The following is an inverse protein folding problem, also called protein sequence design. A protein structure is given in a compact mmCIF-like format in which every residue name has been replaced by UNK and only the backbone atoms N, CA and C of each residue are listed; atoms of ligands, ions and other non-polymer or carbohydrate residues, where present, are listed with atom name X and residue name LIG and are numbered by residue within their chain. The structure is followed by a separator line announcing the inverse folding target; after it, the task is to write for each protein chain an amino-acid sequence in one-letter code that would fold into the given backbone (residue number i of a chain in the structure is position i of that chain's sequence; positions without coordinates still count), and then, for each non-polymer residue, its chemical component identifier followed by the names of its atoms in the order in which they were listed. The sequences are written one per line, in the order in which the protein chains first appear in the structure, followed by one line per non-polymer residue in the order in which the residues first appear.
data_IF_617507032787
#
_entry.id   IF_617507032787
#
_cell.length_a   1.000
_cell.length_b   1.000
_cell.length_c   1.000
_cell.angle_alpha   90.00
_cell.angle_beta   90.00
_cell.angle_gamma   90.00
#
_symmetry.space_group_name_H-M   'P 1'
#
loop_
_entity.id
_entity.type
_entity.pdbx_description
1 polymer ?
#
# COMPACT_ATOMS: atom_id res chain seq x y z
N UNK A 1 -78.62 -22.49 18.26
CA UNK A 1 -77.43 -22.04 18.54
C UNK A 1 -75.82 -22.60 17.57
N UNK A 2 -75.20 -22.18 17.41
CA UNK A 2 -74.13 -23.02 16.83
C UNK A 2 -72.77 -22.57 17.40
N UNK A 3 -71.98 -23.44 17.71
CA UNK A 3 -70.45 -23.69 19.04
C UNK A 3 -69.61 -22.49 18.39
N UNK A 4 -68.75 -21.81 19.20
CA UNK A 4 -67.25 -21.21 18.98
C UNK A 4 -66.55 -22.23 18.99
N UNK A 5 -65.57 -22.63 17.56
CA UNK A 5 -64.46 -23.33 17.98
C UNK A 5 -63.13 -22.58 17.80
N UNK A 6 -62.73 -22.12 19.01
CA UNK A 6 -61.42 -21.13 19.20
C UNK A 6 -60.55 -21.75 18.34
N UNK A 7 -59.49 -21.94 17.71
CA UNK A 7 -58.11 -22.53 17.66
C UNK A 7 -57.54 -21.66 17.83
N UNK A 8 -56.49 -22.12 19.46
CA UNK A 8 -55.53 -21.37 19.89
C UNK A 8 -54.22 -21.95 18.98
N UNK A 9 -53.69 -21.22 18.23
CA UNK A 9 -52.44 -21.49 17.74
C UNK A 9 -51.27 -21.10 18.23
N UNK A 10 -49.77 -21.83 18.74
CA UNK A 10 -49.04 -21.83 19.44
C UNK A 10 -47.66 -20.67 18.80
N UNK A 11 -47.37 -19.43 18.92
CA UNK A 11 -46.53 -18.74 18.39
C UNK A 11 -44.84 -19.42 18.25
N UNK A 12 -44.09 -19.56 17.63
CA UNK A 12 -42.79 -20.15 17.04
C UNK A 12 -42.24 -19.03 18.25
N UNK A 13 -41.57 -19.34 19.18
CA UNK A 13 -40.40 -18.08 19.67
C UNK A 13 -39.09 -18.37 18.37
N UNK A 14 -38.86 -17.43 17.56
CA UNK A 14 -37.36 -17.46 16.97
C UNK A 14 -36.53 -16.90 17.84
N UNK A 15 -35.69 -17.96 17.88
CA UNK A 15 -34.22 -18.30 18.35
C UNK A 15 -33.60 -16.99 17.14
N UNK A 16 -32.98 -16.05 17.36
CA UNK A 16 -32.43 -14.99 16.50
C UNK A 16 -30.55 -15.74 16.45
N UNK A 17 -30.17 -15.35 15.79
CA UNK A 17 -28.89 -15.72 15.60
C UNK A 17 -27.81 -14.74 15.98
N UNK A 18 -27.11 -15.27 16.88
CA UNK A 18 -26.15 -14.76 17.20
C UNK A 18 -25.44 -14.21 16.26
N UNK A 19 -25.35 -12.83 15.81
CA UNK A 19 -23.96 -12.09 15.01
C UNK A 19 -22.92 -12.35 15.67
N UNK A 20 -22.29 -13.43 15.39
CA UNK A 20 -20.69 -13.10 15.32
C UNK A 20 -19.91 -12.08 14.91
N UNK A 21 -19.22 -11.39 15.11
CA UNK A 21 -18.62 -9.86 14.91
C UNK A 21 -17.58 -10.42 13.62
N UNK A 22 -18.13 -10.26 12.03
CA UNK A 22 -17.28 -10.48 10.83
C UNK A 22 -16.15 -9.70 11.45
N UNK A 23 -14.88 -10.42 11.45
CA UNK A 23 -13.77 -10.39 11.26
C UNK A 23 -13.36 -9.78 9.83
N UNK A 24 -13.64 -8.13 9.97
CA UNK A 24 -13.60 -7.55 8.55
C UNK A 24 -11.91 -7.88 7.70
N UNK A 25 -11.63 -9.14 7.27
CA UNK A 25 -10.74 -9.25 6.79
C UNK A 25 -10.41 -8.63 5.36
N UNK A 26 -9.36 -8.13 5.00
CA UNK A 26 -8.70 -7.28 4.26
C UNK A 26 -9.48 -7.73 2.77
N UNK A 27 -9.85 -7.32 1.96
CA UNK A 27 -10.14 -8.00 0.36
C UNK A 27 -8.94 -8.36 -0.24
N UNK A 28 -8.16 -9.28 -0.79
CA UNK A 28 -7.06 -9.20 -1.09
C UNK A 28 -7.02 -8.43 -2.95
N UNK A 29 -8.09 -8.47 -3.08
CA UNK A 29 -8.32 -7.62 -4.79
C UNK A 29 -7.65 -5.75 -4.46
N UNK A 30 -8.24 -6.08 -3.32
CA UNK A 30 -7.62 -4.28 -3.07
C UNK A 30 -6.31 -3.82 -3.09
N UNK A 31 -6.08 -3.04 -4.09
CA UNK A 31 -4.86 -2.42 -4.39
C UNK A 31 -4.10 -2.03 -2.71
N UNK A 32 -4.87 -1.35 -2.22
CA UNK A 32 -4.54 -0.52 -0.83
C UNK A 32 -4.08 -1.97 0.32
N UNK A 33 -4.69 -2.77 0.26
CA UNK A 33 -4.45 -4.43 1.37
C UNK A 33 -3.11 -4.96 0.61
N UNK A 34 -3.04 -5.42 -0.80
CA UNK A 34 -1.73 -5.38 -1.40
C UNK A 34 -0.51 -5.17 -0.90
N UNK A 35 -0.51 -3.26 -1.13
CA UNK A 35 0.49 -2.58 -1.24
C UNK A 35 0.95 -2.40 0.58
N UNK A 36 -0.40 -2.63 1.12
CA UNK A 36 -0.38 -2.91 2.68
C UNK A 36 0.71 -4.07 3.28
N UNK A 37 0.05 -5.08 2.71
CA UNK A 37 0.76 -6.57 2.97
C UNK A 37 2.22 -6.58 2.46
N UNK A 38 2.42 -6.10 1.31
CA UNK A 38 4.14 -6.08 1.19
C UNK A 38 5.25 -5.28 1.83
N UNK A 39 4.53 -3.83 2.15
CA UNK A 39 5.22 -3.28 2.70
C UNK A 39 5.36 -3.50 4.14
N UNK A 40 4.33 -3.86 4.47
CA UNK A 40 4.37 -4.23 6.21
C UNK A 40 5.22 -5.74 6.56
N UNK A 41 5.09 -6.13 5.90
CA UNK A 41 5.89 -7.54 6.14
C UNK A 41 7.54 -7.24 5.81
N UNK A 42 7.82 -6.46 5.08
CA UNK A 42 9.03 -6.03 4.12
C UNK A 42 9.72 -5.36 5.40
N UNK A 43 9.23 -4.47 5.75
CA UNK A 43 9.32 -3.49 6.74
C UNK A 43 9.61 -4.02 8.30
N UNK A 44 8.49 -5.36 8.75
CA UNK A 44 8.70 -6.13 9.59
C UNK A 44 9.80 -7.29 9.59
N UNK A 45 10.15 -7.21 8.54
CA UNK A 45 11.55 -8.11 7.93
C UNK A 45 12.95 -7.88 8.26
N UNK A 46 12.77 -6.04 8.45
CA UNK A 46 14.13 -5.10 8.81
C UNK A 46 14.22 -4.58 7.68
N UNK A 47 13.65 -4.51 6.63
CA UNK A 47 13.97 -3.93 5.36
C UNK A 47 13.75 -2.00 5.03
N UNK A 48 14.67 -1.95 4.50
CA UNK A 48 14.62 -0.09 4.61
C UNK A 48 13.24 0.00 4.05
N UNK A 49 12.73 1.49 3.92
CA UNK A 49 11.69 2.25 3.79
C UNK A 49 11.54 1.94 2.15
N UNK A 50 13.18 2.41 1.79
CA UNK A 50 12.72 2.50 -0.05
C UNK A 50 12.52 1.30 -0.42
N UNK A 51 13.18 0.13 -0.09
CA UNK A 51 13.25 -1.14 -0.59
C UNK A 51 11.80 -1.58 -0.58
N UNK A 52 11.16 -1.59 0.68
CA UNK A 52 9.51 -2.02 0.73
C UNK A 52 8.74 -1.00 -0.09
N UNK A 53 9.27 0.44 0.17
CA UNK A 53 8.30 1.05 -0.60
C UNK A 53 8.08 0.89 -1.98
N UNK A 54 9.12 1.04 -2.56
CA UNK A 54 9.66 0.35 -4.55
C UNK A 54 8.84 -0.66 -4.41
N UNK A 55 8.49 -1.81 -3.44
CA UNK A 55 8.02 -3.29 -3.87
C UNK A 55 6.45 -3.22 -3.91
N UNK A 56 6.11 -1.78 -2.66
CA UNK A 56 4.46 -2.09 -2.43
C UNK A 56 4.23 -1.28 -3.68
N UNK A 57 4.44 -0.41 -4.15
CA UNK A 57 3.83 0.93 -5.00
C UNK A 57 4.33 -0.12 -6.26
N UNK A 58 5.19 -0.74 -6.87
CA UNK A 58 5.08 -1.29 -8.02
C UNK A 58 4.00 -2.83 -8.10
N UNK A 59 3.27 -2.66 -6.91
CA UNK A 59 2.39 -3.85 -7.16
C UNK A 59 0.91 -2.84 -7.30
N UNK A 60 0.78 -1.79 -6.14
CA UNK A 60 -0.49 -0.69 -6.07
C UNK A 60 -0.40 -0.21 -8.10
N UNK A 61 0.65 0.16 -8.41
CA UNK A 61 0.77 1.21 -9.97
C UNK A 61 -0.15 -0.09 -10.72
N UNK A 62 0.27 -1.80 -10.90
CA UNK A 62 -0.30 -2.37 -11.63
C UNK A 62 -1.38 -2.75 -11.28
N UNK A 63 -2.07 -2.94 -10.57
CA UNK A 63 -3.41 -3.56 -9.93
C UNK A 63 -4.69 -2.48 -10.04
N UNK A 64 -4.05 -0.97 -9.56
CA UNK A 64 -4.50 0.15 -9.91
C UNK A 64 -5.61 0.45 -11.24
N UNK A 65 -6.96 -0.17 -11.70
CA UNK A 65 -7.80 -0.13 -12.97
C UNK A 65 -7.81 1.36 -13.70
N UNK A 66 -7.13 2.01 -12.91
CA UNK A 66 -7.33 3.31 -13.64
C UNK A 66 -7.11 3.67 -15.00
N UNK A 67 -7.15 4.84 -15.74
CA UNK A 67 -6.76 4.95 -17.04
C UNK A 67 -5.21 6.10 -16.36
N UNK A 68 -5.31 5.88 -15.35
CA UNK A 68 -3.93 7.30 -14.59
C UNK A 68 -3.65 6.65 -13.78
N UNK A 69 -2.31 6.14 -13.94
CA UNK A 69 -1.19 5.64 -13.18
C UNK A 69 -1.34 6.25 -11.90
N UNK A 70 -1.74 5.59 -10.69
CA UNK A 70 -1.80 5.87 -9.10
C UNK A 70 -0.11 6.72 -9.29
N UNK A 71 -0.43 7.73 -8.79
CA UNK A 71 0.98 8.29 -7.59
C UNK A 71 1.41 7.63 -6.69
N UNK A 72 2.97 8.25 -6.72
CA UNK A 72 3.09 7.43 -5.00
C UNK A 72 2.23 8.26 -4.40
N UNK A 73 1.93 9.43 -4.13
CA UNK A 73 1.15 10.28 -3.16
C UNK A 73 0.07 9.30 -2.61
N UNK A 74 -1.16 8.80 -4.00
CA UNK A 74 -2.20 8.22 -3.73
C UNK A 74 -2.08 7.23 -3.14
N UNK A 75 -0.91 6.11 -3.68
CA UNK A 75 -0.47 4.83 -3.03
C UNK A 75 -0.44 4.88 -1.52
N UNK A 76 0.54 5.79 -1.34
CA UNK A 76 0.82 6.16 0.02
C UNK A 76 -1.04 5.76 1.16
N UNK A 77 -1.80 6.53 0.26
CA UNK A 77 -2.81 7.14 1.23
C UNK A 77 -3.72 5.65 1.26
N UNK A 78 -3.69 4.67 0.21
CA UNK A 78 -4.29 3.54 -0.01
C UNK A 78 -3.82 2.39 1.03
N UNK A 79 -2.50 2.47 1.10
CA UNK A 79 -1.45 1.54 1.84
C UNK A 79 -1.92 2.28 3.55
N UNK A 80 -2.15 3.20 4.17
CA UNK A 80 -2.21 3.57 5.32
C UNK A 80 -3.96 3.71 5.57
N UNK A 81 -5.00 3.52 4.55
CA UNK A 81 -6.18 3.26 4.97
C UNK A 81 -6.36 1.66 5.04
N UNK A 82 -5.89 1.13 4.39
CA UNK A 82 -5.85 -0.27 4.99
C UNK A 82 -5.09 -0.86 6.22
N UNK A 83 -3.87 -0.38 6.16
CA UNK A 83 -3.34 -0.67 8.02
C UNK A 83 -4.47 -0.01 9.03
N UNK A 84 -4.76 1.02 8.85
CA UNK A 84 -5.27 1.91 9.88
C UNK A 84 -6.98 1.08 9.86
N UNK A 85 -7.53 0.62 8.78
CA UNK A 85 -9.28 0.22 8.69
C UNK A 85 -8.83 -1.50 9.74
N UNK A 86 -7.81 -2.28 9.21
CA UNK A 86 -7.49 -3.15 9.61
C UNK A 86 -6.44 -3.94 10.84
N UNK A 87 -6.15 -3.34 11.74
CA UNK A 87 -5.18 -3.66 12.58
C UNK A 87 -4.39 -4.70 12.99
N UNK A 88 -5.40 -5.43 12.96
CA UNK A 88 -5.29 -7.11 13.50
C UNK A 88 -4.88 -7.65 12.08
N UNK A 89 -5.32 -7.03 10.76
CA UNK A 89 -4.52 -7.95 9.68
C UNK A 89 -2.87 -7.33 9.43
N UNK A 90 -2.63 -6.17 9.75
CA UNK A 90 -1.44 -5.53 9.84
C UNK A 90 -0.39 -5.00 11.20
N UNK A 91 -0.43 -5.81 12.08
CA UNK A 91 -0.01 -5.89 13.44
C UNK A 91 1.30 -5.29 13.31
N UNK A 92 1.11 -4.19 14.20
CA UNK A 92 2.61 -3.44 14.29
C UNK A 92 3.09 -2.45 13.06
N UNK A 93 2.51 -2.85 11.96
CA UNK A 93 2.68 -1.76 10.51
C UNK A 93 2.28 -0.36 10.83
N UNK A 94 1.74 0.26 11.53
CA UNK A 94 1.15 1.28 12.37
C UNK A 94 2.32 2.32 12.53
N UNK A 95 3.63 2.14 13.06
CA UNK A 95 4.66 2.57 12.93
C UNK A 95 5.43 2.70 11.82
N UNK A 96 5.54 2.46 10.54
CA UNK A 96 5.94 2.01 9.55
C UNK A 96 5.02 3.23 8.48
N UNK A 97 3.96 3.18 8.97
CA UNK A 97 2.99 4.21 7.54
C UNK A 97 3.59 5.15 7.92
N UNK A 98 4.13 6.60 8.36
CA UNK A 98 4.50 7.85 8.83
C UNK A 98 5.96 7.82 7.57
N UNK A 99 6.61 6.70 7.57
CA UNK A 99 7.51 7.09 6.52
C UNK A 99 7.14 6.86 5.29
N UNK A 100 5.93 6.75 4.81
CA UNK A 100 5.27 7.06 3.07
C UNK A 100 4.76 8.35 2.70
N UNK A 101 5.32 9.19 3.94
CA UNK A 101 4.68 10.59 4.19
C UNK A 101 5.71 11.23 3.87
N UNK A 102 6.91 11.12 4.51
CA UNK A 102 8.24 11.72 4.50
C UNK A 102 9.16 12.10 3.15
N UNK A 103 8.82 12.92 2.85
CA UNK A 103 9.39 13.07 1.60
C UNK A 103 11.04 13.84 2.35
N UNK A 104 12.09 12.86 1.16
CA UNK A 104 12.55 13.36 0.46
C UNK A 104 13.13 12.70 -0.47
N UNK A 105 12.63 12.35 -1.99
CA UNK A 105 13.28 12.31 -2.96
C UNK A 105 14.51 13.05 -2.73
N UNK A 106 15.77 12.09 -2.86
CA UNK A 106 17.03 12.39 -3.06
C UNK A 106 17.02 13.52 -4.01
N UNK A 107 17.50 14.72 -3.75
CA UNK A 107 17.55 16.08 -4.33
C UNK A 107 18.87 15.14 -5.73
N UNK A 108 18.89 15.04 -6.57
CA UNK A 108 19.51 15.09 -7.43
C UNK A 108 20.87 15.76 -6.36
N UNK A 109 22.02 14.71 -6.13
CA UNK A 109 23.15 15.79 -5.74
C UNK A 109 24.36 16.71 -6.63
N UNK A 110 23.60 17.37 -6.73
CA UNK A 110 24.03 19.23 -7.32
C UNK A 110 25.47 18.98 -6.82
N UNK A 111 25.99 17.99 -7.48
CA UNK A 111 27.72 18.09 -7.51
C UNK A 111 27.98 19.72 -8.26
N UNK A 112 27.79 20.85 -7.21
CA UNK A 112 28.22 22.28 -7.01
C UNK A 112 29.90 21.85 -7.04
N UNK A 113 30.41 21.61 -8.38
CA UNK A 113 31.55 21.68 -9.23
C UNK A 113 32.47 23.41 -8.56
N UNK A 114 33.05 23.67 -7.85
CA UNK A 114 33.71 24.70 -7.93
C UNK A 114 34.41 24.92 -9.38
N UNK A 115 34.25 25.95 -10.11
CA UNK A 115 34.79 26.09 -11.13
C UNK A 115 36.33 27.00 -10.29
N UNK A 116 37.59 26.18 -10.48
CA UNK A 116 38.80 26.49 -10.07
C UNK A 116 40.04 26.11 -10.88
N UNK A 117 40.43 26.71 -12.25
CA UNK A 117 41.02 25.60 -13.04
C UNK A 117 42.67 25.39 -12.48
N UNK A 118 42.85 24.35 -13.54
CA UNK A 118 44.67 24.12 -13.84
C UNK A 118 44.70 22.40 -14.20
N UNK A 119 44.99 22.53 -15.77
CA UNK A 119 45.78 21.20 -16.77
C UNK A 119 45.59 20.06 -16.37
N UNK A 120 45.41 19.63 -17.43
CA UNK A 120 45.90 18.12 -17.28
C UNK A 120 44.47 17.16 -18.38
N UNK A 121 45.02 15.96 -18.76
CA UNK A 121 44.49 15.74 -20.07
C UNK A 121 43.46 14.86 -20.59
N UNK A 122 42.83 14.25 -21.06
CA UNK A 122 41.93 13.22 -21.81
C UNK A 122 41.96 11.81 -21.50
N UNK A 123 40.90 11.31 -21.40
CA UNK A 123 40.32 9.74 -21.81
C UNK A 123 39.02 9.70 -21.90
N UNK A 124 38.78 9.63 -23.45
CA UNK A 124 37.91 8.76 -24.28
C UNK A 124 36.52 8.78 -24.26
N UNK A 125 35.75 9.23 -24.97
CA UNK A 125 34.05 9.26 -25.00
C UNK A 125 33.52 7.36 -25.02
N UNK A 126 32.49 7.05 -24.72
CA UNK A 126 31.43 6.34 -24.52
C UNK A 126 31.64 4.66 -24.55
N UNK A 127 30.38 4.63 -23.40
CA UNK A 127 30.15 3.47 -23.16
C UNK A 127 28.65 3.78 -22.51
N UNK A 128 27.73 4.01 -22.96
CA UNK A 128 26.46 4.57 -21.89
C UNK A 128 25.85 3.47 -21.36
N UNK A 129 25.90 3.44 -20.15
CA UNK A 129 25.43 2.69 -19.37
C UNK A 129 24.18 3.25 -18.73
N UNK A 130 23.07 3.21 -19.54
CA UNK A 130 21.51 3.38 -19.10
C UNK A 130 21.08 3.10 -17.87
N UNK A 131 20.90 4.02 -16.96
CA UNK A 131 20.48 4.13 -16.08
C UNK A 131 19.34 3.37 -15.70
N UNK A 132 19.60 2.08 -15.06
CA UNK A 132 18.11 1.18 -14.61
C UNK A 132 16.82 1.66 -14.19
N UNK A 133 16.62 3.08 -13.82
CA UNK A 133 15.55 3.88 -13.26
C UNK A 133 15.11 4.76 -14.88
N UNK A 134 15.45 4.70 -15.66
CA UNK A 134 14.38 4.86 -17.17
C UNK A 134 13.94 4.15 -17.74
N UNK A 135 13.82 2.79 -17.06
CA UNK A 135 13.04 1.85 -17.48
C UNK A 135 11.74 1.61 -16.98
N UNK A 136 11.31 2.05 -15.84
CA UNK A 136 9.63 1.75 -15.40
C UNK A 136 8.73 3.58 -15.75
N UNK A 137 9.82 4.33 -15.75
CA UNK A 137 9.25 6.10 -16.12
C UNK A 137 7.90 6.11 -17.21
N UNK A 138 7.48 4.97 -17.54
CA UNK A 138 5.62 5.84 -18.25
C UNK A 138 4.62 5.98 -17.37
#
# INVERSE_FOLDING_TARGET
MPALLLLASPLPLLSQPTRLAQVSQPDPSDPGNKGAEVYCFMRKAGNDHEVSWTAAYALIKRQSASLFKTSPEHAAVMITEAVVKSPDAFPDCGRFIGALYGSEKPAPLRTDIPASGSTGPVPIPSGGGTTRNDRYSY
#
